data_IF_604094658952
#
_entry.id   IF_604094658952
#
_cell.length_a   1.000
_cell.length_b   1.000
_cell.length_c   1.000
_cell.angle_alpha   90.00
_cell.angle_beta   90.00
_cell.angle_gamma   90.00
#
_symmetry.space_group_name_H-M   'P 1'
#
loop_
_entity.id
_entity.type
_entity.pdbx_description
1 polymer ?
#
# COMPACT_ATOMS: atom_id res chain seq x y z
N UNK A 1 -1.79 -3.29 3.09
CA UNK A 1 -0.79 -3.46 4.05
C UNK A 1 0.10 -4.78 3.76
N UNK A 2 0.17 -5.29 3.53
CA UNK A 2 1.31 -6.77 3.30
C UNK A 2 1.65 -6.39 2.08
N UNK A 3 1.52 -6.67 1.20
CA UNK A 3 1.66 -5.61 -0.02
C UNK A 3 2.69 -4.76 -0.44
N UNK A 4 2.27 -3.79 0.60
CA UNK A 4 2.91 -2.59 0.75
C UNK A 4 4.41 -2.74 1.27
N UNK A 5 4.27 -3.49 2.73
CA UNK A 5 5.58 -4.10 3.55
C UNK A 5 6.29 -4.61 2.89
N UNK A 6 5.59 -5.72 1.60
CA UNK A 6 7.23 -6.23 0.88
C UNK A 6 8.06 -5.94 -0.19
N UNK A 7 7.26 -4.35 -0.33
CA UNK A 7 7.84 -3.85 -1.54
C UNK A 7 8.54 -2.50 -1.52
N UNK A 8 8.62 -1.86 -0.13
CA UNK A 8 9.31 -0.84 -0.01
C UNK A 8 10.42 -1.16 -0.01
N UNK A 9 12.00 -0.08 0.48
CA UNK A 9 13.01 -0.32 0.69
C UNK A 9 13.50 -0.23 2.40
N UNK A 10 14.31 -0.81 2.65
CA UNK A 10 15.17 -0.97 3.35
C UNK A 10 14.70 0.66 4.34
N UNK A 11 15.16 1.50 3.47
CA UNK A 11 14.96 3.06 4.09
C UNK A 11 13.77 3.69 4.52
N UNK A 12 12.76 2.97 3.94
CA UNK A 12 10.91 3.18 4.29
C UNK A 12 10.90 2.48 5.28
N UNK A 13 10.99 0.90 5.99
CA UNK A 13 10.55 0.40 6.64
C UNK A 13 10.02 1.17 7.81
N UNK A 14 10.47 2.44 8.84
CA UNK A 14 10.04 2.90 9.58
C UNK A 14 9.29 4.16 9.36
N UNK A 15 8.94 4.99 8.35
CA UNK A 15 7.97 5.72 8.04
C UNK A 15 6.63 5.27 8.05
N UNK A 16 7.13 3.60 6.87
CA UNK A 16 6.09 2.99 6.65
C UNK A 16 5.30 2.69 7.97
N UNK A 17 5.47 1.74 8.55
CA UNK A 17 5.25 1.14 9.92
C UNK A 17 4.46 2.19 10.53
N UNK A 18 4.91 3.40 10.09
CA UNK A 18 4.61 5.26 11.31
C UNK A 18 3.21 5.17 10.17
N UNK A 19 3.10 5.49 9.19
CA UNK A 19 2.27 5.58 9.07
C UNK A 19 0.97 4.59 8.73
N UNK A 20 1.31 3.79 8.61
CA UNK A 20 0.43 2.04 9.26
C UNK A 20 -0.42 2.04 10.49
N UNK A 21 0.52 2.54 11.90
CA UNK A 21 -0.23 2.66 13.01
C UNK A 21 -1.23 4.10 12.71
N UNK A 22 -0.33 5.30 12.16
CA UNK A 22 -1.37 5.97 11.96
C UNK A 22 -2.69 6.12 11.14
N UNK A 23 -2.38 5.95 10.23
CA UNK A 23 -3.67 5.50 9.53
C UNK A 23 -4.80 4.42 10.42
N UNK A 24 -4.43 3.34 10.59
CA UNK A 24 -5.30 2.75 11.01
C UNK A 24 -6.06 3.42 12.41
N UNK A 25 -5.00 4.36 13.40
CA UNK A 25 -5.79 5.08 14.35
C UNK A 25 -6.35 6.35 14.39
N UNK A 26 -6.61 6.62 13.35
CA UNK A 26 -7.30 7.91 12.64
C UNK A 26 -7.89 7.55 11.82
N UNK A 27 -7.93 6.39 10.90
CA UNK A 27 -9.35 6.43 9.71
C UNK A 27 -9.71 4.93 9.78
N UNK A 28 -9.24 3.74 10.90
CA UNK A 28 -9.95 2.92 10.59
C UNK A 28 -11.02 2.47 11.41
N UNK A 29 -12.35 2.13 10.43
CA UNK A 29 -13.95 2.29 11.04
C UNK A 29 -14.04 1.90 12.60
N UNK A 30 -13.74 0.70 12.82
CA UNK A 30 -13.56 -0.87 13.86
C UNK A 30 -13.11 0.38 15.09
N UNK A 31 -13.13 0.81 15.88
CA UNK A 31 -13.14 1.29 17.24
C UNK A 31 -12.24 0.79 18.36
N UNK A 32 -12.76 -0.91 18.35
CA UNK A 32 -12.12 -2.02 18.63
C UNK A 32 -10.88 -2.15 18.27
N UNK A 33 -10.61 -2.53 16.83
CA UNK A 33 -9.79 -3.12 16.10
C UNK A 33 -8.48 -2.21 15.83
N UNK A 34 -8.79 -1.20 15.67
CA UNK A 34 -7.72 0.53 15.92
C UNK A 34 -7.14 0.33 17.36
N UNK A 35 -8.07 0.18 18.16
CA UNK A 35 -7.30 0.17 19.66
C UNK A 35 -6.88 -1.14 19.90
N UNK A 36 -7.00 -2.43 20.05
CA UNK A 36 -5.83 -3.42 19.71
C UNK A 36 -4.76 -3.38 18.79
N UNK A 37 -5.26 -3.08 17.85
CA UNK A 37 -3.83 -2.73 16.72
C UNK A 37 -2.48 -1.49 16.51
N UNK A 38 -3.63 -0.87 17.82
CA UNK A 38 -2.65 0.57 18.41
C UNK A 38 -1.66 0.08 19.80
N UNK A 39 -2.33 -0.77 20.06
CA UNK A 39 -1.63 -1.30 20.86
C UNK A 39 -0.09 -2.16 21.16
N UNK A 40 -0.77 -3.26 19.57
CA UNK A 40 0.15 -3.71 19.24
C UNK A 40 1.81 -2.45 18.48
N UNK A 41 1.32 -1.92 18.08
CA UNK A 41 1.95 -1.02 17.23
C UNK A 41 2.87 -0.26 18.56
N UNK A 42 2.22 0.17 19.75
CA UNK A 42 2.98 0.27 21.05
C UNK A 42 3.83 -0.40 21.97
N UNK A 43 3.74 -1.68 21.77
CA UNK A 43 4.54 -2.27 21.80
C UNK A 43 5.95 -2.43 21.01
N UNK A 44 6.26 -1.65 20.01
CA UNK A 44 7.14 -2.05 19.43
C UNK A 44 8.07 -0.69 20.16
N UNK A 45 9.51 -1.29 20.24
CA UNK A 45 10.73 -0.82 21.17
C UNK A 45 11.50 0.17 20.61
N UNK A 46 11.77 -0.65 19.14
CA UNK A 46 13.04 -0.10 18.25
C UNK A 46 12.39 -0.16 16.58
N UNK A 47 13.04 0.88 16.08
CA UNK A 47 12.67 1.56 14.98
C UNK A 47 13.42 0.06 13.69
N UNK A 48 11.82 -0.28 12.87
CA UNK A 48 12.18 -0.79 11.70
C UNK A 48 13.34 -0.18 10.94
N UNK A 49 14.54 -1.25 10.75
CA UNK A 49 15.14 -0.76 9.71
C UNK A 49 15.81 -1.92 8.34
N UNK A 50 14.85 -2.56 8.48
CA UNK A 50 14.84 -3.75 7.18
C UNK A 50 13.36 -3.54 6.58
N UNK A 51 13.24 -3.73 5.58
CA UNK A 51 11.53 -3.94 4.95
C UNK A 51 11.43 -5.68 5.29
N UNK A 52 12.34 -6.66 5.52
CA UNK A 52 11.98 -7.52 5.98
C UNK A 52 11.49 -8.04 7.21
N UNK A 53 12.22 -6.96 7.96
CA UNK A 53 11.78 -7.01 9.64
C UNK A 53 10.46 -6.51 9.64
N UNK A 54 10.24 -5.12 9.20
CA UNK A 54 9.06 -5.02 9.23
C UNK A 54 7.65 -5.69 8.76
N UNK A 55 7.65 -6.82 7.14
CA UNK A 55 7.03 -7.43 6.61
C UNK A 55 6.70 -8.62 7.63
N UNK A 56 7.84 -9.20 8.30
CA UNK A 56 7.59 -10.22 9.44
C UNK A 56 7.10 -9.70 10.71
N UNK A 57 7.38 -8.57 11.26
CA UNK A 57 6.28 -7.95 12.38
C UNK A 57 4.88 -7.59 11.88
N UNK A 58 4.72 -7.13 11.13
CA UNK A 58 3.00 -6.94 10.61
C UNK A 58 2.80 -8.10 10.46
N UNK A 59 2.81 -9.49 9.73
CA UNK A 59 2.32 -10.73 9.44
C UNK A 59 2.62 -11.82 10.68
N UNK A 60 3.37 -11.53 11.74
CA UNK A 60 3.12 -11.76 13.10
C UNK A 60 2.19 -11.55 14.00
N UNK A 61 2.03 -10.08 13.73
CA UNK A 61 1.19 -9.31 14.35
C UNK A 61 -0.18 -9.48 14.05
N UNK A 62 -0.31 -9.60 12.62
CA UNK A 62 -2.09 -10.29 12.19
C UNK A 62 -1.94 -11.85 12.45
N UNK A 63 -1.03 -12.29 12.59
CA UNK A 63 -1.33 -13.88 13.23
C UNK A 63 -1.84 -14.07 14.76
N UNK A 64 -1.43 -13.00 15.38
CA UNK A 64 -1.74 -13.06 16.59
C UNK A 64 -3.65 -12.49 16.77
N UNK A 65 -3.63 -11.52 15.83
CA UNK A 65 -5.19 -11.18 15.61
C UNK A 65 -6.13 -12.15 15.35
N UNK A 66 -5.58 -13.00 14.42
CA UNK A 66 -5.99 -14.49 13.73
C UNK A 66 -6.45 -15.52 14.69
N UNK A 67 -5.30 -15.63 15.84
CA UNK A 67 -5.41 -16.58 17.18
C UNK A 67 -6.20 -15.89 17.95
N UNK A 68 -7.02 -14.77 18.11
CA UNK A 68 -7.27 -14.11 19.08
C UNK A 68 -9.05 -14.45 18.42
N UNK A 69 -9.35 -13.57 17.47
CA UNK A 69 -10.49 -13.98 16.53
C UNK A 69 -10.98 -15.24 16.58
N UNK A 70 -10.02 -15.92 16.29
CA UNK A 70 -10.45 -17.56 16.04
C UNK A 70 -10.96 -18.38 17.24
N UNK A 71 -10.66 -17.45 18.46
CA UNK A 71 -11.35 -17.65 19.84
C UNK A 71 -12.75 -17.12 19.90
N UNK A 72 -12.75 -15.96 19.64
CA UNK A 72 -13.52 -15.24 20.24
C UNK A 72 -14.82 -14.89 19.17
N UNK A 73 -14.80 -15.98 17.67
CA UNK A 73 -15.80 -15.94 16.58
C UNK A 73 -16.17 -17.15 17.31
N UNK A 74 -15.50 -18.30 17.41
CA UNK A 74 -15.72 -19.42 17.88
C UNK A 74 -16.94 -19.47 19.10
N UNK A 75 -16.87 -18.61 20.20
CA UNK A 75 -17.24 -18.48 21.20
C UNK A 75 -19.06 -17.69 21.09
N UNK A 76 -18.94 -16.83 20.22
CA UNK A 76 -19.42 -15.85 20.08
C UNK A 76 -20.53 -16.26 18.81
N UNK A 77 -20.35 -17.51 17.98
CA UNK A 77 -20.69 -17.94 16.74
C UNK A 77 -20.71 -17.11 15.91
N UNK A 78 -19.91 -16.13 15.70
CA UNK A 78 -19.83 -14.74 14.74
C UNK A 78 -19.21 -15.16 13.44
N UNK A 79 -18.59 -16.17 13.58
CA UNK A 79 -17.21 -16.26 13.08
C UNK A 79 -17.78 -16.85 10.86
N UNK A 80 -17.44 -16.40 9.97
CA UNK A 80 -17.49 -16.05 8.32
C UNK A 80 -17.17 -17.85 8.58
N UNK A 81 -18.31 -18.85 8.19
CA UNK A 81 -18.27 -20.31 7.88
C UNK A 81 -17.38 -20.78 6.80
N UNK A 82 -17.32 -19.85 5.68
CA UNK A 82 -16.17 -19.83 4.72
C UNK A 82 -14.50 -19.40 4.91
N UNK A 83 -14.65 -18.48 5.47
CA UNK A 83 -13.46 -17.95 5.86
C UNK A 83 -13.13 -18.16 7.63
N UNK A 84 -13.06 -19.03 8.69
CA UNK A 84 -12.24 -19.26 9.32
C UNK A 84 -10.90 -18.56 9.69
N UNK A 85 -11.21 -18.11 11.07
CA UNK A 85 -9.57 -17.34 11.32
C UNK A 85 -8.57 -18.65 11.35
N UNK A 86 -7.53 -18.72 10.94
CA UNK A 86 -6.20 -19.06 10.78
C UNK A 86 -4.72 -19.04 11.06
N UNK A 87 -4.01 -19.48 11.54
CA UNK A 87 -2.61 -19.33 11.40
C UNK A 87 -2.00 -19.54 10.15
N UNK A 88 -1.61 -17.81 9.69
CA UNK A 88 -1.91 -17.95 8.22
C UNK A 88 0.16 -17.95 8.04
N UNK A 89 0.59 -18.53 7.05
CA UNK A 89 0.20 -19.40 5.95
C UNK A 89 -0.05 -21.02 6.82
N UNK A 90 -1.40 -21.31 6.35
CA UNK A 90 -1.46 -23.18 6.82
C UNK A 90 -0.37 -23.68 6.27
N UNK A 91 0.31 -25.33 6.50
CA UNK A 91 1.12 -25.73 5.73
C UNK A 91 1.04 -26.13 4.74
N UNK A 92 -0.27 -26.72 4.22
CA UNK A 92 -0.26 -26.41 2.54
C UNK A 92 0.27 -25.78 1.58
N UNK A 93 0.03 -24.48 2.32
CA UNK A 93 0.49 -23.04 1.53
C UNK A 93 1.88 -22.98 1.44
N UNK A 94 2.54 -23.32 2.78
CA UNK A 94 3.99 -23.27 2.88
C UNK A 94 4.58 -24.54 3.85
N UNK A 95 4.97 -25.22 3.06
CA UNK A 95 5.45 -26.39 3.38
C UNK A 95 6.82 -26.27 4.08
N UNK A 96 8.01 -25.42 3.76
CA UNK A 96 9.27 -24.82 4.29
C UNK A 96 8.89 -23.72 5.68
N UNK A 97 7.58 -23.21 5.82
CA UNK A 97 7.59 -22.42 6.82
C UNK A 97 7.52 -22.50 7.89
N UNK A 98 7.21 -23.83 8.21
CA UNK A 98 7.37 -24.46 10.10
C UNK A 98 8.27 -25.59 9.76
N UNK A 99 8.92 -25.27 10.94
CA UNK A 99 9.96 -26.57 10.75
C UNK A 99 9.19 -27.85 11.47
N UNK A 100 9.68 -28.80 11.08
CA UNK A 100 9.14 -30.30 11.44
C UNK A 100 9.59 -30.70 12.72
N UNK A 101 8.55 -30.31 13.20
CA UNK A 101 7.94 -31.80 14.96
C UNK A 101 8.48 -32.95 15.05
N UNK A 102 9.33 -33.59 15.98
CA UNK A 102 8.99 -34.87 16.01
C UNK A 102 7.68 -35.03 16.90
N UNK A 103 7.54 -36.53 17.21
CA UNK A 103 6.63 -37.28 17.75
C UNK A 103 6.39 -36.64 19.31
N UNK A 104 7.48 -36.15 19.67
CA UNK A 104 7.80 -36.05 21.35
C UNK A 104 7.40 -34.90 21.67
N UNK A 105 7.16 -33.82 20.81
CA UNK A 105 7.14 -31.97 21.24
C UNK A 105 5.71 -32.10 21.32
N UNK A 106 4.76 -32.91 21.48
CA UNK A 106 3.69 -32.41 21.52
C UNK A 106 2.59 -32.04 22.48
N UNK A 107 3.26 -31.65 23.25
CA UNK A 107 2.97 -31.02 24.78
C UNK A 107 3.40 -29.83 24.56
N UNK A 108 3.77 -29.08 23.91
CA UNK A 108 4.11 -27.67 23.32
C UNK A 108 3.21 -27.29 22.10
N UNK A 109 1.82 -26.48 21.96
CA UNK A 109 1.11 -26.90 20.76
C UNK A 109 1.78 -25.40 19.94
N UNK A 110 2.74 -24.95 19.92
CA UNK A 110 3.30 -23.28 19.55
C UNK A 110 4.16 -23.86 18.55
N UNK A 111 3.68 -22.95 17.16
CA UNK A 111 4.28 -23.53 15.93
C UNK A 111 5.88 -22.70 15.51
N UNK A 112 7.11 -23.66 15.73
CA UNK A 112 8.24 -23.02 15.21
C UNK A 112 8.57 -22.58 13.72
N UNK A 113 8.51 -21.11 13.58
CA UNK A 113 8.77 -20.56 12.02
C UNK A 113 9.84 -20.63 11.72
N UNK A 114 10.18 -20.74 10.04
CA UNK A 114 11.06 -20.80 9.67
C UNK A 114 11.23 -19.18 8.90
N UNK A 115 11.70 -18.19 9.79
CA UNK A 115 11.51 -16.58 9.38
C UNK A 115 12.17 -16.22 8.03
N UNK A 116 12.70 -16.95 7.12
CA UNK A 116 13.28 -17.07 6.00
C UNK A 116 12.57 -17.12 4.97
N UNK A 117 11.55 -18.68 4.94
CA UNK A 117 11.08 -19.34 4.13
C UNK A 117 9.26 -17.97 4.10
N UNK A 118 9.10 -18.01 5.19
CA UNK A 118 8.25 -16.74 5.55
C UNK A 118 8.28 -15.67 4.73
N UNK A 119 9.53 -15.11 5.22
CA UNK A 119 9.48 -13.66 4.26
C UNK A 119 9.81 -14.25 2.59
N UNK A 120 10.37 -15.02 2.41
CA UNK A 120 10.23 -15.22 0.87
C UNK A 120 8.67 -15.78 0.23
N UNK A 121 8.49 -16.24 1.04
CA UNK A 121 6.51 -16.67 1.02
C UNK A 121 6.00 -15.51 0.54
N UNK A 122 5.94 -14.72 1.78
CA UNK A 122 5.46 -13.11 1.84
C UNK A 122 5.72 -12.44 0.53
N UNK A 123 6.53 -12.69 0.29
CA UNK A 123 7.35 -11.62 -0.70
C UNK A 123 6.66 -12.09 -2.36
N UNK A 124 6.51 -13.50 -2.20
CA UNK A 124 5.99 -14.25 -3.72
C UNK A 124 4.61 -14.02 -3.36
N UNK A 125 3.97 -14.17 -2.55
CA UNK A 125 2.60 -14.36 -2.42
C UNK A 125 1.65 -12.52 -2.68
N UNK A 126 2.13 -11.25 -2.10
CA UNK A 126 1.97 -10.32 -1.66
C UNK A 126 2.71 -9.40 -2.56
N UNK A 127 3.71 -9.98 -3.09
CA UNK A 127 4.47 -9.09 -4.48
C UNK A 127 4.12 -9.27 -5.98
N UNK A 128 3.44 -10.62 -5.61
CA UNK A 128 3.22 -10.82 -7.22
C UNK A 128 1.85 -10.05 -7.85
N UNK A 129 0.97 -10.09 -6.58
CA UNK A 129 -0.25 -10.38 -7.00
C UNK A 129 -0.76 -8.61 -7.96
N UNK A 130 -0.15 -7.66 -7.79
CA UNK A 130 -0.63 -6.35 -8.61
C UNK A 130 0.20 -7.03 -9.67
N UNK A 131 1.27 -7.06 -9.94
CA UNK A 131 1.72 -7.47 -11.36
C UNK A 131 0.89 -8.10 -12.60
N UNK A 132 0.73 -9.47 -11.60
CA UNK A 132 -0.21 -10.26 -12.16
C UNK A 132 -1.63 -9.68 -12.91
N UNK A 133 -1.97 -8.94 -12.18
CA UNK A 133 -3.76 -7.75 -12.15
C UNK A 133 -3.25 -7.18 -13.74
N UNK A 134 -2.08 -6.16 -13.92
CA UNK A 134 -1.70 -5.78 -14.85
C UNK A 134 -1.50 -6.61 -15.86
N UNK A 135 -0.48 -7.42 -15.88
CA UNK A 135 -0.59 -8.34 -16.88
C UNK A 135 -1.84 -9.11 -17.46
N UNK A 136 -2.47 -9.25 -16.74
CA UNK A 136 -3.44 -9.81 -17.43
C UNK A 136 -4.80 -8.81 -18.11
N UNK A 137 -4.87 -7.62 -17.45
CA UNK A 137 -5.14 -6.78 -17.87
C UNK A 137 -4.84 -6.19 -19.44
N UNK A 138 -3.41 -6.02 -19.60
CA UNK A 138 -2.77 -5.62 -20.23
C UNK A 138 -2.90 -6.43 -21.67
N UNK A 139 -2.87 -7.70 -21.58
CA UNK A 139 -3.29 -9.14 -22.15
C UNK A 139 -4.90 -9.02 -23.07
N UNK A 140 -6.03 -8.75 -22.30
CA UNK A 140 -7.10 -8.62 -22.62
C UNK A 140 -7.65 -7.01 -23.69
N UNK A 141 -6.41 -6.65 -23.47
CA UNK A 141 -6.54 -4.68 -24.53
C UNK A 141 -5.18 -4.95 -25.55
N UNK A 142 -4.71 -6.72 -25.40
CA UNK A 142 -3.67 -6.34 -26.67
C UNK A 142 -4.54 -7.35 -28.22
N UNK A 143 -5.57 -6.81 -28.29
CA UNK A 143 -6.10 -7.31 -30.00
C UNK A 143 -6.52 -5.45 -30.34
N UNK A 144 -5.26 -4.88 -30.98
CA UNK A 144 -5.28 -4.01 -31.45
C UNK A 144 -4.07 -3.10 -31.18
N UNK A 145 -2.97 -3.15 -32.23
CA UNK A 145 -1.73 -2.33 -32.11
C UNK A 145 -0.76 -2.24 -31.01
N UNK A 146 0.59 -3.26 -31.82
CA UNK A 146 1.25 -3.67 -31.31
C UNK A 146 2.66 -2.40 -31.32
N UNK A 147 2.83 -2.54 -29.56
CA UNK A 147 3.54 -1.43 -28.75
C UNK A 147 4.69 -2.31 -28.26
N UNK A 148 6.16 -2.32 -29.08
CA UNK A 148 7.24 -3.55 -28.46
C UNK A 148 7.76 -2.28 -27.33
N UNK A 149 7.24 -2.92 -25.86
CA UNK A 149 8.38 -2.47 -24.50
C UNK A 149 9.26 -3.45 -24.18
N UNK A 150 10.38 -2.75 -24.87
CA UNK A 150 11.95 -3.42 -24.36
C UNK A 150 11.91 -3.05 -22.90
N UNK A 151 11.76 -3.67 -21.81
CA UNK A 151 11.81 -3.95 -20.36
C UNK A 151 13.59 -3.74 -19.60
N UNK A 152 14.29 -3.09 -20.32
CA UNK A 152 15.49 -3.42 -19.07
C UNK A 152 15.80 -2.29 -18.61
N UNK A 153 16.04 -2.16 -17.29
CA UNK A 153 15.91 -0.91 -15.91
C UNK A 153 16.83 -0.29 -16.35
N UNK A 154 17.01 1.57 -16.81
CA UNK A 154 17.51 2.31 -16.36
C UNK A 154 16.70 3.25 -16.49
N UNK A 155 16.64 4.13 -14.93
CA UNK A 155 15.80 5.43 -14.88
C UNK A 155 16.57 6.54 -15.32
N UNK A 156 15.59 6.79 -16.63
CA UNK A 156 15.43 7.86 -16.61
C UNK A 156 13.89 7.72 -18.21
N UNK A 157 12.81 9.01 -17.90
CA UNK A 157 11.77 8.44 -18.83
C UNK A 157 12.55 9.75 -19.91
N UNK A 158 12.90 9.14 -20.70
CA UNK A 158 13.22 9.81 -21.78
C UNK A 158 12.23 10.27 -22.35
N UNK A 159 11.19 11.52 -22.53
CA UNK A 159 10.58 11.74 -23.07
C UNK A 159 10.10 11.95 -24.39
N UNK A 160 9.73 11.65 -25.72
CA UNK A 160 9.77 11.96 -26.80
C UNK A 160 10.12 13.25 -27.32
N UNK A 161 10.77 14.09 -28.06
CA UNK A 161 10.85 15.53 -28.12
C UNK A 161 9.62 15.88 -28.53
N UNK A 162 8.82 15.67 -29.45
CA UNK A 162 7.32 15.59 -29.62
C UNK A 162 6.19 15.83 -28.49
N UNK A 163 6.91 15.19 -27.59
CA UNK A 163 5.52 15.08 -26.71
C UNK A 163 6.09 16.37 -25.23
N UNK A 164 7.67 16.18 -25.72
CA UNK A 164 8.08 17.39 -24.81
C UNK A 164 7.43 19.04 -25.30
N UNK A 165 7.13 18.85 -26.50
CA UNK A 165 6.93 20.43 -27.51
C UNK A 165 5.81 20.71 -26.73
N UNK A 166 5.01 19.15 -27.14
CA UNK A 166 3.16 19.49 -27.17
C UNK A 166 3.23 20.26 -25.48
N UNK A 167 3.91 19.64 -24.80
CA UNK A 167 3.01 20.15 -23.02
C UNK A 167 3.97 21.41 -22.61
N UNK A 168 5.26 21.34 -23.50
CA UNK A 168 5.63 23.40 -23.75
C UNK A 168 4.85 24.42 -24.07
N UNK A 169 3.94 23.80 -25.22
CA UNK A 169 3.20 24.90 -26.26
C UNK A 169 1.94 24.86 -25.77
N UNK A 170 1.32 23.65 -24.61
CA UNK A 170 -0.02 24.31 -24.28
C UNK A 170 0.15 24.95 -23.11
N UNK A 171 1.18 24.62 -22.32
CA UNK A 171 1.37 25.24 -20.75
C UNK A 171 1.36 26.96 -20.82
N UNK A 172 1.82 26.92 -22.40
CA UNK A 172 2.60 28.58 -22.84
C UNK A 172 0.63 29.05 -23.12
N UNK A 173 0.23 28.79 -23.60
CA UNK A 173 -1.13 28.75 -24.25
C UNK A 173 -1.83 29.07 -23.06
N UNK A 174 -2.12 28.11 -21.68
CA UNK A 174 -2.59 28.30 -20.88
C UNK A 174 -2.03 29.48 -20.18
N UNK A 175 -1.10 29.57 -19.81
CA UNK A 175 0.12 30.80 -19.18
C UNK A 175 -0.65 32.26 -19.91
N UNK A 176 -0.97 32.15 -20.79
CA UNK A 176 -1.37 33.32 -21.76
C UNK A 176 -3.15 33.48 -21.68
N UNK A 177 -3.48 32.92 -21.82
CA UNK A 177 -4.95 32.76 -21.28
C UNK A 177 -5.53 32.97 -19.98
N UNK A 178 -4.85 32.86 -18.54
CA UNK A 178 -5.30 32.96 -17.69
C UNK A 178 -3.94 34.74 -17.29
N UNK A 179 -3.38 35.06 -18.22
CA UNK A 179 -3.15 36.35 -18.10
C UNK A 179 -4.12 37.27 -18.63
N UNK A 180 -4.51 36.86 -19.71
CA UNK A 180 -5.77 37.31 -20.57
C UNK A 180 -6.93 37.84 -19.84
N UNK A 181 -7.26 36.58 -18.86
CA UNK A 181 -8.50 36.51 -18.37
C UNK A 181 -7.87 37.76 -16.78
N UNK A 182 -7.02 37.72 -16.41
CA UNK A 182 -6.69 38.36 -15.25
C UNK A 182 -6.80 39.42 -15.46
N UNK A 183 -5.97 40.07 -16.76
CA UNK A 183 -5.89 41.77 -17.15
C UNK A 183 -7.46 41.86 -17.23
N UNK A 184 -8.11 40.96 -18.27
CA UNK A 184 -9.75 41.74 -18.18
C UNK A 184 -10.57 41.80 -17.01
N UNK A 185 -10.41 40.86 -15.93
CA UNK A 185 -10.89 41.18 -14.64
C UNK A 185 -10.36 42.21 -13.85
N UNK A 186 -9.23 42.56 -13.72
CA UNK A 186 -8.50 44.12 -13.19
C UNK A 186 -9.27 45.16 -13.82
N UNK A 187 -9.18 45.57 -15.14
CA UNK A 187 -9.50 46.34 -16.15
C UNK A 187 -11.47 46.65 -16.05
N UNK A 188 -12.21 45.19 -15.84
CA UNK A 188 -13.51 45.25 -15.26
C UNK A 188 -13.72 45.91 -13.87
N UNK A 189 -12.38 45.49 -12.55
CA UNK A 189 -12.88 46.45 -11.61
C UNK A 189 -12.14 47.64 -11.34
N UNK A 190 -11.22 48.41 -12.47
CA UNK A 190 -10.97 49.86 -12.40
C UNK A 190 -12.07 50.72 -12.96
N UNK A 191 -13.20 49.82 -14.04
CA UNK A 191 -14.00 51.03 -14.74
C UNK A 191 -15.25 50.79 -13.84
N UNK A 192 -15.84 49.91 -12.78
CA UNK A 192 -16.31 49.88 -11.74
C UNK A 192 -16.20 50.86 -10.71
N UNK A 193 -14.76 51.02 -10.22
CA UNK A 193 -14.73 51.72 -9.39
C UNK A 193 -14.79 53.33 -9.84
N UNK A 194 -14.00 53.57 -10.69
CA UNK A 194 -14.11 54.91 -11.71
C UNK A 194 -15.70 55.40 -11.95
N UNK A 195 -16.30 54.76 -12.23
CA UNK A 195 -17.92 54.86 -12.27
C UNK A 195 -18.81 55.16 -10.57
N UNK A 196 -18.16 54.58 -9.74
CA UNK A 196 -18.34 54.81 -8.41
C UNK A 196 -17.79 55.91 -7.51
N UNK A 197 -16.66 56.67 -8.37
CA UNK A 197 -16.02 57.65 -7.78
C UNK A 197 -16.48 58.72 -8.49
N UNK A 198 -17.35 58.63 -9.72
CA UNK A 198 -18.25 59.63 -10.20
C UNK A 198 -19.41 59.96 -9.60
N UNK A 199 -19.83 58.87 -9.35
CA UNK A 199 -21.24 59.04 -9.15
C UNK A 199 -21.78 59.72 -7.22
N UNK A 200 -20.52 60.66 -6.34
CA UNK A 200 -20.36 60.83 -5.49
C UNK A 200 -20.61 62.82 -5.35
#
# INVERSE_FOLDING_TARGET
MHSLSVRIEDGESQSTFTSICDFIHNFFICEECRQHFYEMCSSVKSPFRTARDFALWLWSTHNQVNERLMKDEASLKTGDPKFPKIIWPPKQLCTSCQHFRGPEDKESSKIEWNRDEVFKFLTSYYGSTLVSFYKEKGLLAEDGTGIFLDDSSTNAVVVPVGAALAIALASCAFGALAWYWRSQQKNRKYFHQLHSLKNI
#
